data_IF_519562015580
#
_entry.id   IF_519562015580
#
_cell.length_a   1.000
_cell.length_b   1.000
_cell.length_c   1.000
_cell.angle_alpha   90.00
_cell.angle_beta   90.00
_cell.angle_gamma   90.00
#
_symmetry.space_group_name_H-M   'P 1'
#
loop_
_entity.id
_entity.type
_entity.pdbx_description
1 polymer ?
#
# COMPACT_ATOMS: atom_id res chain seq x y z
N UNK A 1 24.82 -8.70 5.02
CA UNK A 1 24.57 -9.55 3.87
C UNK A 1 24.90 -10.86 3.75
N UNK A 2 25.54 -11.12 4.46
CA UNK A 2 26.16 -13.03 4.11
C UNK A 2 25.16 -13.32 4.94
N UNK A 3 25.02 -12.86 6.50
CA UNK A 3 24.36 -13.52 7.21
C UNK A 3 22.53 -14.01 6.85
N UNK A 4 22.49 -12.79 6.48
CA UNK A 4 20.97 -13.08 5.76
C UNK A 4 20.61 -14.38 4.99
N UNK A 5 21.70 -13.76 3.72
CA UNK A 5 21.61 -15.53 2.81
C UNK A 5 22.13 -16.87 3.33
N UNK A 6 22.68 -16.59 4.09
CA UNK A 6 23.18 -18.08 4.47
C UNK A 6 22.27 -18.47 5.80
N UNK A 7 21.24 -17.80 6.13
CA UNK A 7 20.70 -18.25 7.28
C UNK A 7 19.73 -19.28 6.96
N UNK A 8 19.24 -20.49 8.30
CA UNK A 8 18.45 -21.15 7.75
C UNK A 8 17.00 -20.82 8.00
N UNK A 9 16.43 -20.34 6.57
CA UNK A 9 14.83 -19.87 6.65
C UNK A 9 13.34 -21.24 6.76
N UNK A 10 12.53 -21.08 7.37
CA UNK A 10 11.66 -22.19 7.62
C UNK A 10 10.50 -21.54 6.75
N UNK A 11 10.18 -23.14 5.95
CA UNK A 11 8.74 -22.74 5.41
C UNK A 11 7.73 -23.45 6.27
N UNK A 12 6.63 -22.40 6.52
CA UNK A 12 5.67 -22.93 7.25
C UNK A 12 5.01 -22.11 8.13
N UNK A 13 3.67 -22.67 8.95
CA UNK A 13 2.38 -21.53 8.45
C UNK A 13 2.70 -20.38 10.12
N UNK A 14 3.61 -20.85 11.31
CA UNK A 14 3.76 -19.69 12.82
C UNK A 14 4.42 -19.39 12.14
N UNK A 15 3.78 -18.00 11.75
CA UNK A 15 4.22 -16.93 11.91
C UNK A 15 5.30 -15.82 13.79
N UNK A 16 6.77 -15.92 12.94
CA UNK A 16 7.46 -15.58 13.96
C UNK A 16 6.52 -14.36 14.95
N UNK A 17 6.47 -14.99 16.00
CA UNK A 17 5.76 -13.91 17.10
C UNK A 17 6.90 -12.15 17.43
N UNK A 18 6.15 -11.09 17.68
CA UNK A 18 6.35 -10.12 17.18
C UNK A 18 8.03 -9.91 18.23
N UNK A 19 8.99 -9.31 17.31
CA UNK A 19 10.26 -9.53 17.57
C UNK A 19 11.06 -8.07 17.29
N UNK A 20 12.03 -7.03 18.03
CA UNK A 20 12.55 -5.79 17.59
C UNK A 20 13.26 -6.25 16.53
N UNK A 21 13.41 -7.50 16.09
CA UNK A 21 14.25 -7.87 14.48
C UNK A 21 13.86 -8.17 13.62
N UNK A 22 14.64 -7.61 12.11
CA UNK A 22 14.26 -7.70 11.02
C UNK A 22 14.02 -9.35 11.04
N UNK A 23 12.41 -9.29 10.17
CA UNK A 23 12.03 -10.62 9.28
C UNK A 23 12.33 -10.33 8.01
N UNK A 24 12.65 -11.89 7.73
CA UNK A 24 13.66 -12.16 6.78
C UNK A 24 12.81 -12.59 5.89
N UNK A 25 12.09 -12.38 4.59
CA UNK A 25 11.50 -13.38 3.83
C UNK A 25 12.34 -13.68 2.31
N UNK A 26 12.41 -15.41 2.26
CA UNK A 26 12.89 -15.54 0.79
C UNK A 26 11.92 -15.54 -0.03
N UNK A 27 12.42 -15.39 -1.12
CA UNK A 27 11.41 -15.77 -2.45
C UNK A 27 12.68 -16.61 -3.41
N UNK A 28 12.79 -17.38 -3.64
CA UNK A 28 13.27 -18.29 -4.71
C UNK A 28 13.19 -17.75 -5.80
N UNK A 29 14.76 -17.64 -6.54
CA UNK A 29 14.55 -17.30 -7.77
C UNK A 29 14.14 -18.44 -8.69
N UNK A 30 13.81 -19.63 -8.04
CA UNK A 30 13.34 -20.39 -9.01
C UNK A 30 11.55 -20.05 -9.34
N UNK A 31 11.00 -19.86 -8.49
CA UNK A 31 9.67 -19.29 -8.42
C UNK A 31 9.64 -17.62 -9.56
N UNK A 32 10.73 -17.22 -9.50
CA UNK A 32 10.36 -15.80 -10.30
C UNK A 32 10.49 -16.14 -12.05
N UNK A 33 10.85 -17.28 -12.14
CA UNK A 33 10.74 -17.55 -13.89
C UNK A 33 11.75 -16.97 -14.29
N UNK A 34 11.89 -16.75 -15.78
CA UNK A 34 12.69 -15.46 -16.89
C UNK A 34 12.39 -14.09 -16.52
N UNK A 35 12.97 -13.54 -15.62
CA UNK A 35 12.46 -12.44 -15.40
C UNK A 35 12.98 -11.27 -16.44
N UNK A 36 12.06 -10.70 -16.59
CA UNK A 36 12.30 -9.66 -17.91
C UNK A 36 13.75 -8.31 -17.26
N UNK A 37 13.99 -7.73 -18.30
CA UNK A 37 14.92 -6.81 -17.60
C UNK A 37 14.93 -5.97 -17.38
N UNK A 38 13.56 -5.45 -16.67
CA UNK A 38 13.42 -4.91 -15.39
C UNK A 38 11.84 -4.77 -15.04
N UNK A 39 11.75 -5.15 -13.94
CA UNK A 39 10.41 -5.56 -13.22
C UNK A 39 10.11 -4.82 -12.19
N UNK A 40 8.73 -5.07 -11.57
CA UNK A 40 8.20 -4.37 -10.52
C UNK A 40 7.80 -5.19 -9.19
N UNK A 41 8.68 -4.93 -8.48
CA UNK A 41 8.06 -5.90 -6.71
C UNK A 41 6.90 -4.98 -6.32
N UNK A 42 5.97 -5.51 -5.82
CA UNK A 42 4.24 -5.04 -5.71
C UNK A 42 4.74 -5.84 -4.30
N UNK A 43 4.13 -5.03 -2.94
CA UNK A 43 3.98 -5.67 -1.72
C UNK A 43 3.11 -4.82 -1.20
N UNK A 44 2.23 -5.69 -0.67
CA UNK A 44 0.76 -5.04 -0.24
C UNK A 44 1.01 -4.34 1.11
N UNK A 45 0.33 -3.46 1.54
CA UNK A 45 -0.05 -2.53 2.64
C UNK A 45 0.46 -3.48 3.81
N UNK A 46 1.22 -3.05 4.25
CA UNK A 46 1.37 -3.91 5.79
C UNK A 46 2.63 -2.95 7.04
N UNK A 47 1.50 -2.95 7.92
CA UNK A 47 2.51 -2.28 9.18
C UNK A 47 3.79 -2.48 9.25
N UNK A 48 4.97 -1.85 9.08
CA UNK A 48 6.50 -1.99 9.54
C UNK A 48 6.81 -0.55 9.78
N UNK A 49 7.84 -0.49 10.38
CA UNK A 49 9.12 0.67 10.53
C UNK A 49 9.95 0.89 9.37
N UNK A 50 10.46 -0.18 8.88
CA UNK A 50 11.07 -0.25 7.40
C UNK A 50 11.46 -1.62 6.56
N UNK A 51 11.49 -1.12 5.59
CA UNK A 51 11.22 -2.37 4.62
C UNK A 51 13.10 -2.77 4.00
N UNK A 52 13.35 -3.77 3.77
CA UNK A 52 14.91 -3.70 3.37
C UNK A 52 14.62 -4.87 1.98
N UNK A 53 14.99 -4.23 0.99
CA UNK A 53 14.97 -5.36 -0.34
C UNK A 53 16.63 -5.69 -0.69
N UNK A 54 16.64 -7.25 -0.80
CA UNK A 54 18.02 -7.25 -0.93
C UNK A 54 18.38 -8.58 -2.06
N UNK A 55 18.86 -7.95 -3.61
CA UNK A 55 19.10 -8.65 -4.44
C UNK A 55 19.81 -9.27 -4.62
N UNK A 56 20.70 -11.00 -4.66
CA UNK A 56 21.70 -11.47 -5.19
C UNK A 56 21.57 -11.64 -5.93
N UNK A 57 22.55 -11.03 -6.38
CA UNK A 57 23.02 -11.77 -8.54
C UNK A 57 24.82 -12.48 -8.50
N UNK A 58 25.17 -13.03 -9.34
CA UNK A 58 25.96 -13.73 -8.84
C UNK A 58 27.14 -12.68 -8.87
N UNK A 59 27.42 -11.98 -9.58
CA UNK A 59 28.42 -10.95 -9.02
C UNK A 59 28.30 -9.27 -8.66
N UNK A 60 27.27 -9.56 -7.92
CA UNK A 60 26.63 -7.94 -7.37
C UNK A 60 25.72 -8.42 -6.50
N UNK A 61 25.23 -7.96 -5.28
CA UNK A 61 24.54 -7.88 -4.09
C UNK A 61 23.88 -6.37 -4.24
N UNK A 62 22.73 -5.74 -4.46
CA UNK A 62 21.81 -4.75 -4.51
C UNK A 62 21.27 -5.25 -2.90
N UNK A 63 21.18 -4.02 -2.51
CA UNK A 63 20.33 -3.81 -0.91
C UNK A 63 20.04 -1.91 -0.91
N UNK A 64 18.45 -1.99 -1.11
CA UNK A 64 17.41 -0.70 -0.90
C UNK A 64 17.30 -0.96 0.99
N UNK A 65 17.30 0.08 1.60
CA UNK A 65 16.59 0.44 2.54
C UNK A 65 15.88 1.24 3.41
N UNK A 66 14.64 1.35 3.28
CA UNK A 66 13.78 2.47 2.88
C UNK A 66 13.09 2.20 4.41
N UNK A 67 13.27 3.88 4.95
CA UNK A 67 11.84 3.93 6.31
C UNK A 67 10.86 4.07 5.93
N UNK A 68 10.02 4.06 6.61
CA UNK A 68 8.10 4.70 6.35
C UNK A 68 8.28 5.42 5.46
N UNK A 69 8.68 6.69 6.45
CA UNK A 69 8.47 8.16 5.88
C UNK A 69 9.29 8.77 4.48
N UNK A 70 10.57 7.23 3.64
CA UNK A 70 11.45 7.36 2.97
C UNK A 70 9.78 6.44 2.04
N UNK A 71 9.07 5.71 1.84
CA UNK A 71 8.51 5.02 1.29
C UNK A 71 7.20 6.36 0.74
N UNK A 72 7.01 7.42 0.49
CA UNK A 72 5.64 8.07 0.00
C UNK A 72 6.11 8.08 -1.26
N UNK A 73 6.97 7.62 -2.00
CA UNK A 73 7.37 8.12 -3.76
C UNK A 73 7.26 6.16 -4.18
N UNK A 74 7.44 5.41 -3.23
CA UNK A 74 6.51 3.96 -3.72
C UNK A 74 5.43 3.82 -3.73
N UNK A 75 4.44 4.42 -3.18
CA UNK A 75 2.82 3.88 -2.58
C UNK A 75 2.45 4.37 -4.09
N UNK A 76 1.73 3.49 -4.70
CA UNK A 76 0.28 3.65 -5.80
C UNK A 76 -0.78 3.30 -5.52
N UNK A 77 -1.71 3.82 -6.12
CA UNK A 77 -2.92 3.94 -6.60
C UNK A 77 -3.89 2.78 -5.52
N UNK A 78 -4.19 2.12 -4.34
CA UNK A 78 -4.51 0.91 -4.30
C UNK A 78 -4.22 0.23 -2.92
N UNK A 79 -3.06 0.65 -2.78
CA UNK A 79 -2.35 0.53 -1.38
C UNK A 79 -1.18 0.31 -1.26
N UNK A 80 -0.54 -0.59 -2.63
CA UNK A 80 0.69 -1.20 -2.80
C UNK A 80 1.94 -0.25 -2.75
N UNK A 81 2.90 -1.30 -2.28
CA UNK A 81 4.25 -0.25 -2.45
C UNK A 81 4.71 -1.35 -3.41
N UNK A 82 5.65 -0.17 -4.34
CA UNK A 82 6.40 -0.79 -5.79
C UNK A 82 7.60 -0.27 -5.86
N UNK A 83 8.50 -1.29 -6.01
CA UNK A 83 9.77 -1.25 -5.98
C UNK A 83 10.11 -1.37 -7.65
N UNK A 84 10.56 -0.77 -8.17
CA UNK A 84 11.34 -0.70 -9.35
C UNK A 84 12.87 -1.55 -9.56
N UNK A 85 12.84 -2.87 -10.00
CA UNK A 85 13.85 -3.42 -9.82
C UNK A 85 14.52 -3.68 -10.88
N UNK A 86 15.48 -3.04 -11.15
CA UNK A 86 16.51 -3.09 -12.53
C UNK A 86 17.58 -4.34 -11.91
N UNK A 87 16.96 -5.74 -12.54
CA UNK A 87 18.46 -6.79 -12.38
C UNK A 87 19.70 -5.93 -12.72
N UNK A 88 20.72 -6.83 -11.42
CA UNK A 88 22.28 -6.77 -11.87
C UNK A 88 22.96 -7.61 -13.17
N UNK A 89 22.06 -7.47 -14.35
CA UNK A 89 22.65 -9.01 -15.17
C UNK A 89 21.74 -10.13 -14.77
N UNK A 90 21.21 -11.11 -16.05
CA UNK A 90 20.39 -12.12 -15.84
C UNK A 90 20.19 -12.95 -14.96
N UNK A 91 20.86 -12.84 -13.89
CA UNK A 91 21.27 -14.15 -12.78
C UNK A 91 20.98 -13.50 -11.23
N UNK A 92 19.43 -13.91 -11.14
CA UNK A 92 19.16 -13.41 -9.81
C UNK A 92 19.18 -14.64 -9.26
N UNK A 93 20.16 -14.75 -7.81
CA UNK A 93 19.82 -16.07 -7.09
C UNK A 93 19.23 -15.85 -5.27
N UNK A 94 18.81 -15.11 -5.85
CA UNK A 94 18.20 -15.15 -4.57
C UNK A 94 17.26 -13.36 -3.98
N UNK A 95 16.27 -13.44 -4.02
CA UNK A 95 15.55 -11.65 -3.53
C UNK A 95 15.31 -12.25 -2.18
N UNK A 96 15.43 -11.12 -1.41
CA UNK A 96 14.88 -11.02 0.40
C UNK A 96 14.21 -10.04 0.36
N UNK A 97 13.45 -10.23 1.19
CA UNK A 97 12.50 -8.83 1.41
C UNK A 97 12.45 -8.79 2.83
N UNK A 98 13.09 -7.95 3.74
CA UNK A 98 13.07 -7.62 5.54
C UNK A 98 11.81 -6.47 5.59
N UNK A 99 11.62 -6.75 6.81
CA UNK A 99 10.73 -5.82 7.77
C UNK A 99 11.59 -5.78 8.81
N UNK A 100 10.86 -4.24 9.36
CA UNK A 100 11.39 -4.17 10.71
C UNK A 100 9.95 -4.15 11.69
N UNK A 101 9.79 -4.55 12.58
CA UNK A 101 8.51 -4.25 13.54
C UNK A 101 7.64 -4.64 12.61
N UNK A 102 7.27 -5.28 11.91
CA UNK A 102 5.99 -5.54 11.33
C UNK A 102 4.81 -6.15 12.70
N UNK A 103 3.76 -5.66 12.91
CA UNK A 103 3.02 -6.04 13.74
C UNK A 103 2.01 -7.02 13.39
N UNK A 104 1.59 -7.79 12.47
CA UNK A 104 1.22 -8.82 11.73
C UNK A 104 1.60 -9.02 10.26
N UNK A 105 2.17 -10.33 10.21
CA UNK A 105 2.15 -11.04 8.96
C UNK A 105 1.32 -11.61 8.30
N UNK A 106 -0.32 -11.48 8.54
CA UNK A 106 -1.32 -11.66 8.33
C UNK A 106 -1.53 -10.99 7.02
N UNK A 107 -1.51 -9.37 7.72
CA UNK A 107 -1.64 -8.35 6.71
C UNK A 107 -0.82 -8.37 5.39
N UNK A 108 0.13 -8.91 5.39
CA UNK A 108 1.10 -9.23 4.20
C UNK A 108 0.50 -10.08 3.04
N UNK A 109 -0.48 -10.15 2.63
CA UNK A 109 -1.15 -10.94 1.30
C UNK A 109 -0.63 -11.18 0.53
N UNK A 110 0.40 -10.49 -0.38
CA UNK A 110 0.59 -10.23 -1.47
C UNK A 110 2.28 -9.84 -1.44
N UNK A 111 2.77 -10.63 -2.15
CA UNK A 111 4.45 -10.40 -2.85
C UNK A 111 4.19 -10.71 -4.48
N UNK A 112 4.56 -9.73 -4.91
CA UNK A 112 4.20 -9.75 -6.49
C UNK A 112 5.57 -9.79 -7.69
N UNK A 113 6.15 -9.76 -8.22
CA UNK A 113 6.91 -9.99 -9.17
C UNK A 113 6.29 -9.53 -10.43
N UNK A 114 6.37 -8.19 -11.29
CA UNK A 114 5.55 -8.09 -12.40
C UNK A 114 6.65 -7.55 -13.67
N UNK A 115 6.36 -8.12 -14.83
CA UNK A 115 7.87 -7.76 -15.21
C UNK A 115 7.20 -6.42 -16.24
N UNK A 116 8.11 -4.97 -16.46
CA UNK A 116 7.61 -4.12 -17.00
C UNK A 116 7.81 -2.88 -16.03
N UNK A 117 7.85 -1.47 -16.14
CA UNK A 117 7.72 -0.82 -15.24
C UNK A 117 6.05 0.09 -16.30
N UNK A 118 5.24 0.03 -15.83
CA UNK A 118 4.23 1.14 -15.73
C UNK A 118 2.70 0.44 -15.01
N UNK A 119 2.08 1.27 -15.40
CA UNK A 119 0.46 0.99 -14.36
C UNK A 119 -0.12 -0.51 -15.84
N UNK A 120 -0.63 -1.37 -14.71
CA UNK A 120 -1.03 -2.07 -15.93
C UNK A 120 -3.06 -2.23 -15.30
N UNK A 121 -3.38 -3.18 -16.30
CA UNK A 121 -4.68 -2.87 -16.46
C UNK A 121 -5.58 -3.15 -15.31
N UNK A 122 -4.94 -3.76 -13.95
CA UNK A 122 -5.51 -3.44 -12.90
C UNK A 122 -5.56 -2.61 -11.88
N UNK A 123 -4.12 -2.04 -12.18
CA UNK A 123 -3.88 -0.34 -11.03
C UNK A 123 -4.65 0.40 -11.98
N UNK A 124 -5.30 0.32 -13.69
CA UNK A 124 -5.94 1.27 -13.99
C UNK A 124 -7.61 1.07 -13.84
N UNK A 125 -7.84 -0.38 -13.81
CA UNK A 125 -9.22 -0.44 -13.17
C UNK A 125 -9.51 -0.58 -11.87
N UNK A 126 -8.45 -0.07 -10.77
CA UNK A 126 -8.58 0.40 -9.59
C UNK A 126 -8.89 2.06 -9.57
N UNK A 127 -8.14 2.52 -10.54
CA UNK A 127 -8.11 4.04 -10.30
C UNK A 127 -9.47 4.33 -10.99
N UNK A 128 -9.75 3.73 -12.03
CA UNK A 128 -11.31 3.92 -12.22
C UNK A 128 -12.78 3.67 -11.28
N UNK A 129 -12.56 2.67 -11.05
CA UNK A 129 -13.34 1.79 -9.72
C UNK A 129 -13.58 3.26 -8.26
N UNK A 130 -12.03 3.57 -8.43
CA UNK A 130 -12.01 4.85 -7.13
C UNK A 130 -12.54 6.37 -7.86
N UNK A 131 -12.56 6.48 -9.29
CA UNK A 131 -12.95 7.62 -9.83
C UNK A 131 -13.99 7.97 -9.35
N UNK A 132 -15.02 6.37 -9.69
CA UNK A 132 -16.53 6.11 -9.96
C UNK A 132 -17.13 6.64 -8.45
N UNK A 133 -16.13 6.17 -7.76
CA UNK A 133 -17.34 5.90 -6.50
C UNK A 133 -16.67 7.25 -5.85
N UNK A 134 -15.73 7.79 -6.22
CA UNK A 134 -15.46 9.51 -5.72
C UNK A 134 -16.16 10.03 -6.44
N UNK A 135 -16.85 10.30 -7.69
CA UNK A 135 -17.21 10.86 -8.54
C UNK A 135 -18.96 11.22 -8.19
N UNK A 136 -19.79 9.07 -7.91
CA UNK A 136 -20.80 9.51 -7.46
C UNK A 136 -20.94 10.38 -6.10
N UNK A 137 -20.26 10.11 -4.61
CA UNK A 137 -19.94 10.78 -4.21
C UNK A 137 -20.01 12.24 -4.01
N UNK A 138 -18.95 12.98 -4.32
CA UNK A 138 -18.91 14.26 -5.06
C UNK A 138 -20.05 14.56 -5.28
N UNK A 139 -21.13 13.59 -6.26
CA UNK A 139 -22.43 14.50 -7.38
C UNK A 139 -23.42 14.26 -5.98
N UNK A 140 -23.52 13.60 -5.47
CA UNK A 140 -24.14 13.65 -4.01
C UNK A 140 -24.43 14.52 -3.22
N UNK A 141 -23.11 14.82 -2.72
CA UNK A 141 -22.71 16.20 -2.11
C UNK A 141 -23.20 17.06 -2.90
N UNK A 142 -22.64 17.48 -3.84
CA UNK A 142 -23.25 18.63 -4.95
C UNK A 142 -24.34 18.92 -4.71
N UNK A 143 -25.73 17.90 -5.04
CA UNK A 143 -26.87 18.10 -4.96
C UNK A 143 -27.31 17.98 -3.51
N UNK A 144 -27.22 17.62 -2.24
CA UNK A 144 -27.75 17.63 -1.41
C UNK A 144 -27.02 19.08 -0.82
N UNK A 145 -25.74 20.08 -0.90
CA UNK A 145 -25.62 20.92 -1.03
C UNK A 145 -26.45 22.00 -2.33
N UNK A 146 -27.07 21.79 -3.02
CA UNK A 146 -28.22 22.89 -3.55
C UNK A 146 -29.50 22.87 -2.85
N UNK A 147 -29.96 21.23 -2.58
CA UNK A 147 -30.86 21.63 -1.67
C UNK A 147 -30.81 22.32 -0.46
N UNK A 148 -29.91 21.91 0.57
CA UNK A 148 -29.57 22.38 1.54
C UNK A 148 -29.48 24.14 1.40
N UNK A 149 -29.32 24.47 0.78
CA UNK A 149 -29.14 25.94 0.59
C UNK A 149 -30.34 26.79 0.07
N UNK A 150 -31.65 25.93 -0.32
CA UNK A 150 -32.64 25.87 -0.98
C UNK A 150 -33.68 26.00 0.44
N UNK A 151 -33.84 25.10 0.86
CA UNK A 151 -34.42 24.60 1.87
C UNK A 151 -33.70 24.23 3.39
N UNK A 152 -32.78 24.44 3.95
CA UNK A 152 -32.55 23.74 4.76
C UNK A 152 -32.57 22.92 6.25
N UNK A 153 -33.32 21.94 5.50
CA UNK A 153 -33.78 20.87 6.07
C UNK A 153 -32.37 20.30 7.86
N UNK A 154 -33.15 20.56 8.58
CA UNK A 154 -32.17 19.72 9.72
C UNK A 154 -31.67 18.23 9.63
N UNK A 155 -31.94 17.72 9.03
CA UNK A 155 -31.41 16.04 8.89
C UNK A 155 -29.99 16.12 7.50
N UNK A 156 -30.17 17.10 6.67
CA UNK A 156 -29.73 17.38 5.60
C UNK A 156 -28.09 18.06 6.20
N UNK A 157 -28.19 17.95 7.15
CA UNK A 157 -26.45 18.60 7.56
C UNK A 157 -26.37 17.79 8.19
N UNK A 158 -26.44 16.43 8.97
CA UNK A 158 -25.98 15.54 8.78
C UNK A 158 -25.47 14.60 7.72
N UNK A 159 -26.72 14.56 7.13
CA UNK A 159 -26.46 13.71 5.91
C UNK A 159 -25.06 14.52 5.04
N UNK A 160 -24.99 15.68 4.83
CA UNK A 160 -23.68 16.58 3.89
C UNK A 160 -22.42 15.94 4.87
N UNK A 161 -22.74 16.74 6.24
CA UNK A 161 -21.35 16.17 7.17
C UNK A 161 -21.19 14.32 6.54
N UNK A 162 -22.20 13.47 7.00
CA UNK A 162 -21.55 11.76 6.38
C UNK A 162 -20.72 11.31 4.83
N UNK A 163 -21.77 12.25 3.86
CA UNK A 163 -20.77 11.54 2.66
C UNK A 163 -20.05 12.90 2.35
N UNK A 164 -19.49 14.04 2.81
CA UNK A 164 -18.01 14.65 2.96
C UNK A 164 -17.24 13.67 3.67
N UNK A 165 -17.47 12.92 5.20
CA UNK A 165 -16.65 12.16 5.83
C UNK A 165 -16.58 10.81 5.11
N UNK A 166 -17.45 10.79 4.63
CA UNK A 166 -17.42 8.83 3.44
C UNK A 166 -16.31 9.01 2.42
N UNK A 167 -16.46 10.26 1.64
CA UNK A 167 -15.39 11.06 0.27
C UNK A 167 -14.39 10.73 0.85
N UNK A 168 -14.17 11.57 2.01
CA UNK A 168 -12.67 11.83 2.47
C UNK A 168 -11.81 10.34 2.24
N UNK A 169 -13.00 9.63 3.50
CA UNK A 169 -12.50 8.43 3.76
C UNK A 169 -12.18 7.46 2.86
N UNK A 170 -13.09 7.35 2.29
CA UNK A 170 -12.67 6.84 0.49
C UNK A 170 -11.41 7.49 -0.08
N UNK A 171 -11.02 8.30 -0.21
CA UNK A 171 -9.95 8.70 -1.28
C UNK A 171 -8.59 8.27 -0.12
N UNK A 172 -8.35 8.37 1.16
CA UNK A 172 -7.69 7.79 1.81
C UNK A 172 -7.65 6.21 1.58
N UNK A 173 -8.52 5.79 1.69
CA UNK A 173 -8.33 4.18 2.00
C UNK A 173 -8.19 3.71 0.56
N UNK A 174 -8.41 4.76 -0.86
CA UNK A 174 -8.47 4.33 -2.22
C UNK A 174 -6.87 4.41 -2.35
N UNK A 175 -5.65 5.11 -1.36
CA UNK A 175 -4.81 6.26 -1.26
C UNK A 175 -4.95 7.18 -2.40
N UNK A 176 -6.00 7.51 -3.23
CA UNK A 176 -6.38 8.88 -4.36
C UNK A 176 -6.17 9.95 -3.48
N UNK A 177 -6.21 9.87 -2.46
CA UNK A 177 -5.79 10.94 -1.75
C UNK A 177 -4.13 11.36 -1.69
N UNK A 178 -3.25 10.87 -1.56
CA UNK A 178 -1.93 10.85 -1.96
C UNK A 178 -1.49 11.49 -3.24
N UNK A 179 -2.36 11.12 -4.02
CA UNK A 179 -1.82 12.32 -5.54
C UNK A 179 -1.94 13.74 -4.92
N UNK A 180 -2.85 14.06 -4.15
CA UNK A 180 -2.74 15.25 -4.16
C UNK A 180 -2.07 16.31 -3.24
N UNK A 181 -1.70 14.79 -1.91
CA UNK A 181 -1.17 14.96 -0.44
C UNK A 181 -0.16 14.22 -0.53
N UNK A 182 0.82 13.80 -0.92
CA UNK A 182 1.54 13.21 -0.72
C UNK A 182 2.30 12.12 0.58
N UNK A 183 1.75 13.04 1.44
CA UNK A 183 2.05 13.36 2.78
C UNK A 183 1.16 12.34 3.62
N UNK A 184 -0.12 12.22 3.04
CA UNK A 184 -1.62 11.42 3.14
C UNK A 184 -1.48 9.90 3.46
N UNK A 185 -0.35 9.01 4.17
CA UNK A 185 -0.42 7.99 3.24
C UNK A 185 0.29 7.03 4.72
N UNK A 186 0.38 6.19 4.83
CA UNK A 186 0.88 4.91 6.39
C UNK A 186 0.19 5.53 7.31
N UNK A 187 0.86 5.43 8.43
CA UNK A 187 0.49 5.63 9.96
C UNK A 187 -0.55 7.13 10.06
N UNK A 188 -0.16 7.70 9.60
CA UNK A 188 -1.07 8.93 9.27
C UNK A 188 -2.35 8.66 9.00
N UNK A 189 -2.38 8.05 7.42
CA UNK A 189 -3.41 7.90 6.48
C UNK A 189 -4.15 7.08 7.35
N UNK A 190 -3.56 5.97 7.96
CA UNK A 190 -4.64 5.26 8.89
C UNK A 190 -5.31 5.56 10.32
N UNK A 191 -4.82 6.74 10.68
CA UNK A 191 -5.15 7.22 12.07
C UNK A 191 -6.21 8.26 11.21
N UNK A 192 -5.89 9.02 10.33
CA UNK A 192 -7.30 9.84 9.82
C UNK A 192 -8.28 8.91 9.94
N UNK A 193 -8.45 7.72 9.03
CA UNK A 193 -9.80 6.74 8.82
C UNK A 193 -9.97 6.12 9.74
N UNK A 194 -9.67 5.77 11.12
CA UNK A 194 -10.26 5.48 12.43
C UNK A 194 -11.19 7.07 12.60
N UNK A 195 -10.75 7.88 12.78
CA UNK A 195 -10.97 9.41 13.19
C UNK A 195 -12.50 9.25 12.45
N UNK A 196 -12.12 9.43 11.11
CA UNK A 196 -13.38 9.33 9.68
C UNK A 196 -14.71 8.41 10.33
N UNK A 197 -13.85 7.16 10.33
CA UNK A 197 -15.09 6.16 10.68
C UNK A 197 -15.49 6.03 12.11
N UNK A 198 -15.23 6.85 12.90
CA UNK A 198 -15.76 7.47 13.93
C UNK A 198 -16.49 8.15 14.25
N UNK A 199 -16.77 9.98 13.18
CA UNK A 199 -17.33 10.56 12.93
C UNK A 199 -18.33 10.16 11.78
N UNK A 200 -18.13 9.26 10.24
CA UNK A 200 -19.23 8.13 10.07
C UNK A 200 -20.37 7.70 10.88
N UNK A 201 -20.18 7.03 12.04
CA UNK A 201 -21.00 6.71 12.73
C UNK A 201 -21.45 7.50 13.70
N UNK A 202 -20.82 8.68 14.39
CA UNK A 202 -21.58 9.44 15.03
C UNK A 202 -22.64 10.08 14.66
N UNK A 203 -22.52 10.90 13.13
CA UNK A 203 -23.56 11.30 12.04
C UNK A 203 -24.66 10.43 11.14
N UNK A 204 -24.58 8.74 11.48
CA UNK A 204 -25.18 8.30 11.48
C UNK A 204 -26.36 7.78 12.31
N UNK A 205 -25.84 7.87 13.33
CA UNK A 205 -26.89 7.82 14.28
C UNK A 205 -28.24 9.08 14.85
#
# INVERSE_FOLDING_TARGET
>A
DARIVDAPYRCGAEAPTRGPDWLWLRLDASQLGALPASWDLLIDQTRFDRIGVLIVGRNRTTRHSLSYAELKEHWTPGGLLKFVVAPPGHDIRGLYIGFRHIDDLSLMRKVVARPGSGMNGADVGWLVLAGLFAGTLLSALLYNLVIHAGRRPAFQRWYLLWVSVALVYGLIWTNTAALVVPGLVGPIAVRIEFVLVGLMVAAGN
#
